data_IF_034068789027
#
_entry.id   IF_034068789027
#
_cell.length_a   1.000
_cell.length_b   1.000
_cell.length_c   1.000
_cell.angle_alpha   90.00
_cell.angle_beta   90.00
_cell.angle_gamma   90.00
#
_symmetry.space_group_name_H-M   'P 1'
#
loop_
_entity.id
_entity.type
_entity.pdbx_description
1 polymer ?
#
# COMPACT_ATOMS: atom_id res chain seq x y z
N UNK A 1 4.67 -15.79 1.28
CA UNK A 1 5.64 -15.44 1.41
C UNK A 1 6.03 -13.47 2.02
N UNK A 2 6.47 -13.14 3.00
CA UNK A 2 6.56 -11.87 3.64
C UNK A 2 7.62 -11.37 3.09
N UNK A 3 7.61 -9.64 2.45
CA UNK A 3 8.64 -8.80 2.03
C UNK A 3 8.29 -7.84 2.35
N UNK A 4 9.70 -7.32 2.82
CA UNK A 4 9.82 -5.63 3.15
C UNK A 4 10.88 -5.03 2.41
N UNK A 5 10.33 -4.05 1.88
CA UNK A 5 10.73 -2.84 1.00
C UNK A 5 11.16 -1.79 1.92
N UNK A 6 12.29 -1.72 2.23
CA UNK A 6 13.00 -0.23 2.75
C UNK A 6 13.81 0.76 1.62
N UNK A 7 13.77 2.04 1.93
CA UNK A 7 14.57 2.91 1.07
C UNK A 7 14.19 4.48 1.66
N UNK A 8 15.15 5.41 2.06
CA UNK A 8 15.10 6.99 1.90
C UNK A 8 13.31 7.40 0.81
N UNK A 9 13.31 8.86 1.14
CA UNK A 9 12.58 9.22 0.53
C UNK A 9 12.54 9.43 -0.93
N UNK A 10 11.56 9.48 -1.81
CA UNK A 10 11.47 9.30 -3.62
C UNK A 10 12.41 7.86 -4.37
N UNK A 11 13.05 7.15 -3.15
CA UNK A 11 13.68 5.68 -3.42
C UNK A 11 13.18 5.04 -4.59
N UNK A 12 12.25 4.86 -5.25
CA UNK A 12 10.82 4.24 -5.93
C UNK A 12 10.50 2.74 -5.16
N UNK A 13 11.02 2.98 -4.02
CA UNK A 13 10.34 1.48 -3.33
C UNK A 13 8.61 0.97 -3.19
N UNK A 14 7.46 2.41 -3.72
CA UNK A 14 6.31 2.10 -4.04
C UNK A 14 5.99 1.26 -5.58
N UNK A 15 6.96 1.78 -5.97
CA UNK A 15 7.04 1.27 -7.56
C UNK A 15 7.85 0.05 -7.51
N UNK A 16 8.42 -0.76 -6.62
CA UNK A 16 9.01 -2.00 -7.14
C UNK A 16 7.88 -2.67 -6.49
N UNK A 17 7.50 -2.07 -5.05
CA UNK A 17 6.48 -3.30 -4.31
C UNK A 17 5.24 -3.47 -5.27
N UNK A 18 4.74 -2.01 -5.87
CA UNK A 18 3.38 -2.65 -7.30
C UNK A 18 4.01 -3.36 -8.11
N UNK A 19 5.24 -3.09 -9.18
CA UNK A 19 5.90 -4.05 -9.82
C UNK A 19 5.91 -5.69 -9.69
N UNK A 20 6.14 -5.55 -7.91
CA UNK A 20 6.07 -7.59 -7.91
C UNK A 20 5.12 -7.89 -7.47
N UNK A 21 4.37 -6.87 -7.09
CA UNK A 21 2.92 -7.32 -6.83
C UNK A 21 1.84 -7.68 -8.16
N UNK A 22 2.20 -6.99 -9.33
CA UNK A 22 1.80 -7.02 -10.60
C UNK A 22 2.08 -8.65 -11.19
N UNK A 23 3.75 -8.67 -10.70
CA UNK A 23 4.44 -10.04 -11.64
C UNK A 23 4.00 -11.50 -10.59
N UNK A 24 3.33 -11.00 -9.63
CA UNK A 24 3.04 -11.93 -8.95
C UNK A 24 1.39 -13.02 -9.24
N UNK A 25 1.06 -12.40 -10.03
CA UNK A 25 0.05 -12.93 -10.78
C UNK A 25 -1.69 -13.50 -10.00
N UNK A 26 -1.23 -12.66 -8.61
CA UNK A 26 -2.06 -13.08 -7.52
C UNK A 26 -3.47 -11.69 -7.30
N UNK A 27 -4.28 -12.19 -7.25
CA UNK A 27 -5.25 -11.18 -6.64
C UNK A 27 -4.90 -9.67 -5.50
N UNK A 28 -4.58 -8.86 -5.96
CA UNK A 28 -3.33 -7.77 -5.17
C UNK A 28 -5.31 -7.15 -4.08
N UNK A 29 -5.06 -6.52 -3.53
CA UNK A 29 -5.44 -5.72 -2.24
C UNK A 29 -4.42 -4.49 -1.77
N UNK A 30 -4.50 -3.69 -2.35
CA UNK A 30 -3.44 -2.41 -2.36
C UNK A 30 -4.28 -1.57 -0.66
N UNK A 31 -3.15 -1.77 0.62
CA UNK A 31 -3.57 -1.20 1.38
C UNK A 31 -2.96 0.16 1.58
N UNK A 32 -3.69 1.15 2.05
CA UNK A 32 -3.26 2.32 2.07
C UNK A 32 -3.16 3.17 3.39
N UNK A 33 -2.62 3.39 3.98
CA UNK A 33 -2.20 3.70 5.19
C UNK A 33 -1.83 5.13 5.98
N UNK A 34 -1.65 6.34 4.37
CA UNK A 34 -1.10 7.41 4.53
C UNK A 34 -2.77 7.92 4.60
N UNK A 35 -3.23 9.19 5.47
CA UNK A 35 -4.15 10.77 5.13
C UNK A 35 -3.28 11.37 4.78
N UNK A 36 -3.87 12.02 3.56
CA UNK A 36 -2.99 12.81 2.52
C UNK A 36 -3.66 14.45 3.56
N UNK A 37 -3.18 14.50 4.35
CA UNK A 37 -3.53 15.82 5.44
C UNK A 37 -2.92 17.01 4.82
N UNK A 38 -2.46 17.26 3.38
CA UNK A 38 -1.64 18.37 2.92
C UNK A 38 -1.82 17.89 1.32
N UNK A 39 -1.63 19.42 0.74
CA UNK A 39 -1.91 18.94 -0.88
C UNK A 39 -1.26 18.45 -1.65
N UNK A 40 0.41 18.27 -1.15
CA UNK A 40 1.16 17.36 -1.75
C UNK A 40 1.11 16.33 -1.79
N UNK A 41 0.82 15.54 -0.57
CA UNK A 41 0.26 14.03 -0.30
C UNK A 41 -0.42 14.27 -1.13
N UNK A 42 -1.63 15.09 -1.06
CA UNK A 42 -3.06 14.91 -1.81
C UNK A 42 -2.68 14.34 -3.26
N UNK A 43 -1.56 14.85 -4.08
CA UNK A 43 -1.12 15.02 -5.49
C UNK A 43 -0.47 13.92 -5.46
N UNK A 44 0.47 13.63 -4.66
CA UNK A 44 0.80 12.37 -4.74
C UNK A 44 0.13 10.67 -4.74
N UNK A 45 -0.90 10.76 -3.70
CA UNK A 45 -1.82 9.91 -3.86
C UNK A 45 -2.45 9.84 -4.64
N UNK A 46 -2.97 10.62 -5.57
CA UNK A 46 -3.50 10.53 -6.82
C UNK A 46 -2.33 10.25 -8.26
N UNK A 47 -1.36 10.35 -8.05
CA UNK A 47 -0.64 9.65 -8.63
C UNK A 47 -0.38 8.13 -8.69
N UNK A 48 -0.53 7.65 -7.32
CA UNK A 48 -0.22 6.28 -6.71
C UNK A 48 -1.73 5.80 -7.49
N UNK A 49 -2.83 6.51 -7.21
CA UNK A 49 -3.90 5.86 -7.59
C UNK A 49 -3.83 5.75 -9.33
N UNK A 50 -3.11 6.60 -9.49
CA UNK A 50 -3.60 6.46 -11.39
C UNK A 50 -2.42 5.39 -11.85
N UNK A 51 -1.31 5.27 -11.29
CA UNK A 51 -0.47 4.30 -11.49
C UNK A 51 -1.11 2.57 -11.69
N UNK A 52 -2.30 2.82 -10.41
CA UNK A 52 -2.38 0.93 -10.30
C UNK A 52 -3.51 0.82 -10.86
N UNK A 53 -3.46 -0.62 -11.22
CA UNK A 53 -4.11 -1.42 -12.51
C UNK A 53 -5.76 -1.43 -11.45
N UNK A 54 -6.69 -0.61 -12.36
CA UNK A 54 -8.00 -0.65 -11.78
C UNK A 54 -8.52 -2.13 -11.33
N UNK A 55 -8.69 -3.24 -11.35
CA UNK A 55 -8.47 -4.36 -10.83
C UNK A 55 -8.50 -4.59 -9.45
N UNK A 56 -7.19 -3.79 -8.99
CA UNK A 56 -6.93 -3.93 -7.93
C UNK A 56 -7.77 -3.14 -6.87
N UNK A 57 -8.22 -4.31 -5.59
CA UNK A 57 -9.00 -3.65 -4.28
C UNK A 57 -8.33 -2.56 -3.32
N UNK A 58 -8.88 -2.08 -3.22
CA UNK A 58 -8.06 -0.59 -2.62
C UNK A 58 -9.00 -0.45 -0.87
N UNK A 59 -8.40 -0.54 0.27
CA UNK A 59 -8.30 -0.45 1.36
C UNK A 59 -7.76 0.91 2.03
N UNK A 60 -8.32 2.12 2.20
CA UNK A 60 -7.67 2.96 3.28
C UNK A 60 -7.91 2.69 4.69
N UNK A 61 -6.93 2.27 5.27
CA UNK A 61 -7.06 2.05 6.73
C UNK A 61 -5.63 2.49 7.17
N UNK A 62 -5.74 3.66 8.18
CA UNK A 62 -4.88 4.44 8.55
C UNK A 62 -4.21 4.14 9.35
N UNK A 63 -5.08 2.94 10.70
CA UNK A 63 -5.00 3.12 11.81
C UNK A 63 -5.03 1.46 12.16
N UNK A 64 -6.28 0.72 11.74
CA UNK A 64 -6.68 -0.53 12.47
C UNK A 64 -6.04 -1.76 10.94
N UNK A 65 -4.57 -1.31 10.67
CA UNK A 65 -4.02 -2.45 9.73
C UNK A 65 -3.81 -4.07 10.18
N UNK A 66 -3.44 -4.46 11.34
CA UNK A 66 -3.58 -5.64 11.59
C UNK A 66 -5.09 -6.23 11.35
N UNK A 67 -5.92 -5.39 11.99
CA UNK A 67 -7.56 -5.70 11.52
C UNK A 67 -7.45 -6.71 10.03
N UNK A 68 -7.32 -5.53 9.15
CA UNK A 68 -7.59 -4.99 7.62
C UNK A 68 -6.77 -6.59 7.38
N UNK A 69 -5.29 -7.00 8.01
CA UNK A 69 -4.26 -7.92 7.06
C UNK A 69 -4.81 -9.36 7.06
N UNK A 70 -5.56 -9.68 8.72
CA UNK A 70 -6.37 -10.40 9.26
C UNK A 70 -7.65 -10.83 8.11
N UNK A 71 -8.72 -9.73 7.88
CA UNK A 71 -9.60 -9.95 7.34
C UNK A 71 -9.46 -10.62 5.37
N UNK A 72 -8.63 -10.18 5.34
CA UNK A 72 -8.48 -9.56 3.77
C UNK A 72 -6.94 -11.12 2.89
N UNK A 73 -6.39 -11.51 4.43
CA UNK A 73 -5.23 -12.36 4.03
C UNK A 73 -5.56 -14.16 3.38
N UNK A 74 -6.11 -14.13 2.27
CA UNK A 74 -6.15 -15.73 1.57
C UNK A 74 -5.23 -15.79 0.88
N UNK A 75 -5.45 -17.36 0.48
CA UNK A 75 -4.77 -17.94 0.00
C UNK A 75 -4.86 -17.53 -1.58
N UNK A 76 -3.98 -17.12 -2.90
CA UNK A 76 -3.91 -16.42 -3.89
C UNK A 76 -3.87 -15.09 -4.12
N UNK A 77 -3.80 -14.58 -2.70
CA UNK A 77 -3.69 -12.86 -2.39
C UNK A 77 -2.75 -12.50 -2.34
N UNK A 78 -2.08 -11.00 -2.88
CA UNK A 78 -1.23 -10.08 -2.66
C UNK A 78 -1.66 -8.95 -1.24
N UNK A 79 -1.23 -8.82 -0.58
CA UNK A 79 -1.71 -7.70 0.24
C UNK A 79 -0.31 -6.76 -0.13
N UNK A 80 -0.29 -5.36 -0.39
CA UNK A 80 0.79 -4.89 -0.76
C UNK A 80 0.07 -3.62 0.49
N UNK A 81 1.03 -3.60 1.35
CA UNK A 81 0.32 -2.11 2.27
C UNK A 81 1.70 -1.00 1.76
N UNK A 82 1.39 0.58 1.92
CA UNK A 82 2.18 1.62 1.34
C UNK A 82 1.35 2.80 2.17
N UNK A 83 2.05 3.19 3.50
CA UNK A 83 3.39 2.87 3.45
C UNK A 83 3.44 2.84 5.52
N UNK A 84 4.08 1.86 5.66
CA UNK A 84 4.46 0.98 7.26
C UNK A 84 5.09 2.48 8.06
N UNK A 85 5.70 4.14 7.69
CA UNK A 85 6.60 4.90 8.62
C UNK A 85 4.93 5.85 8.83
N UNK A 86 4.23 6.24 7.67
CA UNK A 86 2.92 6.94 7.95
C UNK A 86 2.10 6.10 9.20
N UNK A 87 1.69 5.04 9.09
CA UNK A 87 1.15 4.12 9.57
C UNK A 87 1.73 4.17 11.20
N UNK A 88 2.96 3.98 11.50
CA UNK A 88 3.54 4.09 12.69
C UNK A 88 3.35 5.77 12.98
N UNK A 89 3.04 6.86 12.49
CA UNK A 89 3.11 8.07 12.73
C UNK A 89 1.81 8.66 13.35
N UNK A 90 0.47 7.96 12.27
CA UNK A 90 -0.62 7.98 12.94
C UNK A 90 -1.04 7.41 13.92
N UNK A 91 -0.04 6.38 14.91
CA UNK A 91 -0.45 5.74 15.94
C UNK A 91 0.31 6.22 17.25
N UNK A 92 0.81 7.12 16.69
CA UNK A 92 1.91 8.12 17.91
C UNK A 92 1.02 9.09 18.15
#
# INVERSE_FOLDING_TARGET
MLELILGGARSGKSRLAEKLADESGLDVVYIATSEPLDGEMSARVAQHRTRRPAHWALIEEPLALARVLREQAAPGRCLLVDCLTLWLTNLL
#
